data_IF_682743199567
#
_entry.id   IF_682743199567
#
_cell.length_a   1.000
_cell.length_b   1.000
_cell.length_c   1.000
_cell.angle_alpha   90.00
_cell.angle_beta   90.00
_cell.angle_gamma   90.00
#
_symmetry.space_group_name_H-M   'P 1'
#
loop_
_entity.id
_entity.type
_entity.pdbx_description
1 polymer ?
#
# COMPACT_ATOMS: atom_id res chain seq x y z
N UNK A 1 8.04 -12.98 8.09
CA UNK A 1 8.05 -12.26 7.01
C UNK A 1 8.63 -10.78 7.09
N UNK A 2 8.52 -9.90 7.62
CA UNK A 2 9.52 -8.91 8.07
C UNK A 2 10.75 -8.85 7.84
N UNK A 3 11.25 -9.95 8.98
CA UNK A 3 12.47 -10.03 9.14
C UNK A 3 13.08 -10.22 7.34
N UNK A 4 12.40 -11.24 6.55
CA UNK A 4 12.79 -11.91 5.93
C UNK A 4 12.95 -10.42 4.55
N UNK A 5 11.94 -9.75 4.80
CA UNK A 5 11.80 -8.21 3.59
C UNK A 5 13.21 -7.32 4.28
N UNK A 6 12.88 -7.09 5.49
CA UNK A 6 14.41 -5.77 5.76
C UNK A 6 15.74 -6.61 5.23
N UNK A 7 15.95 -7.94 5.64
CA UNK A 7 17.40 -8.62 5.49
C UNK A 7 17.56 -8.20 3.60
N UNK A 8 16.57 -7.94 2.65
CA UNK A 8 16.77 -7.38 0.99
C UNK A 8 17.15 -6.03 1.41
N UNK A 9 16.81 -5.43 2.42
CA UNK A 9 16.88 -3.66 2.09
C UNK A 9 18.49 -3.45 2.85
N UNK A 10 18.98 -2.59 2.09
CA UNK A 10 20.53 -2.35 2.35
C UNK A 10 19.91 -1.11 2.68
N UNK A 11 20.59 -0.70 4.15
CA UNK A 11 20.70 0.74 4.80
C UNK A 11 19.22 1.43 4.83
N UNK A 12 18.36 1.11 5.05
CA UNK A 12 17.00 1.82 4.72
C UNK A 12 16.99 3.42 5.83
N UNK A 13 17.55 3.04 6.84
CA UNK A 13 17.63 4.19 8.10
C UNK A 13 18.26 5.19 7.59
N UNK A 14 19.26 4.94 7.37
CA UNK A 14 20.48 5.84 6.82
C UNK A 14 19.55 6.58 5.38
N UNK A 15 19.58 6.16 4.62
CA UNK A 15 18.54 6.46 3.28
C UNK A 15 17.54 7.55 3.08
N UNK A 16 16.72 7.14 4.46
CA UNK A 16 15.94 7.85 5.00
C UNK A 16 16.20 9.13 5.83
N UNK A 17 16.68 8.91 6.93
CA UNK A 17 17.21 10.37 7.44
C UNK A 17 18.36 11.14 6.42
N UNK A 18 19.02 10.41 5.21
CA UNK A 18 19.63 11.63 4.33
C UNK A 18 18.43 12.10 3.49
N UNK A 19 17.17 12.34 3.79
CA UNK A 19 16.14 13.24 2.83
C UNK A 19 15.97 11.62 1.65
N UNK A 20 16.38 10.67 1.65
CA UNK A 20 15.75 9.35 0.61
C UNK A 20 14.49 9.34 1.09
N UNK A 21 13.44 9.16 -0.15
CA UNK A 21 11.84 8.38 -0.21
C UNK A 21 11.70 6.94 -0.53
N UNK A 22 10.83 6.05 0.27
CA UNK A 22 10.23 4.91 -0.42
C UNK A 22 8.86 5.03 -1.65
N UNK A 23 8.47 6.45 -1.23
CA UNK A 23 7.59 6.98 -2.21
C UNK A 23 7.53 6.86 -3.32
N UNK A 24 6.81 6.63 -4.27
CA UNK A 24 6.34 6.84 -6.07
C UNK A 24 5.95 7.94 -6.40
N UNK A 25 5.98 8.78 -7.73
CA UNK A 25 5.97 10.05 -7.93
C UNK A 25 4.39 9.86 -7.71
N UNK A 26 3.51 9.12 -8.31
CA UNK A 26 2.16 8.54 -8.25
C UNK A 26 1.20 8.99 -7.23
N UNK A 27 2.03 8.45 -6.03
CA UNK A 27 2.02 9.12 -4.78
C UNK A 27 1.65 10.50 -4.46
N UNK A 28 3.28 11.10 -4.54
CA UNK A 28 2.99 12.37 -3.96
C UNK A 28 2.52 13.26 -4.82
N UNK A 29 2.14 12.87 -6.10
CA UNK A 29 0.91 13.50 -6.88
C UNK A 29 -0.49 13.52 -6.34
N UNK A 30 -0.98 12.25 -5.93
CA UNK A 30 -2.43 12.55 -5.41
C UNK A 30 -2.11 12.95 -4.51
N UNK A 31 -1.28 13.27 -3.65
CA UNK A 31 -1.41 13.51 -1.84
C UNK A 31 -0.93 14.94 -1.90
N UNK A 32 -0.11 15.39 -2.87
CA UNK A 32 0.01 16.87 -3.34
C UNK A 32 0.55 17.24 -1.95
N UNK A 33 0.71 19.00 -1.59
CA UNK A 33 1.18 19.04 -0.52
C UNK A 33 0.38 19.11 0.70
N UNK A 34 1.48 18.42 1.28
CA UNK A 34 1.43 17.28 3.28
C UNK A 34 2.33 18.30 4.02
N UNK A 35 2.60 19.85 3.63
CA UNK A 35 3.42 20.43 4.78
C UNK A 35 2.40 20.77 6.21
N UNK A 36 2.27 20.71 7.06
CA UNK A 36 1.73 20.82 8.19
C UNK A 36 0.73 19.95 8.58
N UNK A 37 0.28 19.36 7.62
CA UNK A 37 -1.37 18.28 7.26
C UNK A 37 -0.95 17.17 8.34
N UNK A 38 -2.07 16.73 8.99
CA UNK A 38 -2.02 15.36 10.03
C UNK A 38 -2.52 14.35 8.59
N UNK A 39 -1.82 13.48 8.37
CA UNK A 39 -2.05 12.04 8.10
C UNK A 39 -2.13 10.96 8.26
N UNK A 40 -3.05 10.05 8.17
CA UNK A 40 -3.31 8.65 8.46
C UNK A 40 -3.06 7.98 7.38
N UNK A 41 -1.74 7.12 8.13
CA UNK A 41 -1.32 6.07 6.76
C UNK A 41 -1.51 4.38 7.11
N UNK A 42 -3.33 3.97 6.02
CA UNK A 42 -3.53 2.80 7.04
C UNK A 42 -2.99 1.18 6.52
N UNK A 43 -2.94 0.50 6.92
CA UNK A 43 -1.80 -0.65 6.71
C UNK A 43 -0.44 -0.62 6.56
N UNK A 44 0.51 0.12 7.18
CA UNK A 44 1.56 0.91 7.33
C UNK A 44 2.73 0.16 7.11
N UNK A 45 2.92 -1.16 7.17
CA UNK A 45 3.48 -2.14 7.28
C UNK A 45 4.64 -2.04 8.13
N UNK A 46 5.73 -2.41 7.57
CA UNK A 46 7.18 -1.54 8.58
C UNK A 46 7.67 -0.27 8.65
N UNK A 47 6.69 0.62 8.18
CA UNK A 47 6.30 2.30 7.83
C UNK A 47 7.63 2.90 7.50
N UNK A 48 8.18 2.32 6.25
CA UNK A 48 9.09 3.45 5.12
C UNK A 48 8.23 4.42 4.57
N UNK A 49 7.01 4.15 3.90
CA UNK A 49 6.26 5.05 3.58
C UNK A 49 5.87 6.32 4.16
N UNK A 50 5.57 5.91 5.49
CA UNK A 50 4.70 6.74 6.64
C UNK A 50 6.21 7.25 6.96
N UNK A 51 7.55 7.33 7.07
CA UNK A 51 8.25 7.87 7.28
C UNK A 51 8.71 9.31 6.36
N UNK A 52 8.68 8.54 5.25
CA UNK A 52 8.36 9.27 3.89
C UNK A 52 7.75 10.33 3.82
N UNK A 53 6.37 10.03 4.06
CA UNK A 53 4.98 11.23 4.37
C UNK A 53 5.50 12.07 5.41
N UNK A 54 6.10 12.05 6.19
CA UNK A 54 6.83 12.88 7.28
C UNK A 54 7.28 13.59 7.23
N UNK A 55 8.74 13.04 5.93
CA UNK A 55 9.79 13.83 5.60
C UNK A 55 9.57 14.67 3.96
N UNK A 56 7.98 14.44 3.91
CA UNK A 56 7.02 15.52 2.76
C UNK A 56 6.29 16.69 4.30
N UNK A 57 6.67 16.74 5.35
CA UNK A 57 6.33 17.66 6.22
C UNK A 57 4.69 17.30 6.55
N UNK A 58 4.65 16.17 6.53
CA UNK A 58 3.21 15.81 7.48
C UNK A 58 3.28 15.05 8.47
N UNK A 59 2.44 15.16 9.96
CA UNK A 59 1.95 14.86 11.28
C UNK A 59 1.74 13.07 10.76
N UNK A 60 2.52 12.82 10.68
CA UNK A 60 1.81 10.97 10.14
C UNK A 60 1.59 10.00 11.56
N UNK A 61 0.48 9.20 11.57
CA UNK A 61 -0.59 8.17 12.59
C UNK A 61 -0.24 6.85 11.14
N UNK A 62 1.05 5.92 11.47
CA UNK A 62 0.69 4.74 10.82
C UNK A 62 -0.19 3.75 11.35
N UNK A 63 -0.86 2.33 10.98
CA UNK A 63 -1.50 1.85 11.71
C UNK A 63 -1.31 0.49 11.22
N UNK A 64 -0.99 -0.25 11.41
CA UNK A 64 -1.10 -1.94 11.09
C UNK A 64 -1.56 -3.06 12.09
N UNK A 65 -2.41 -4.06 11.30
CA UNK A 65 -2.61 -5.26 12.44
C UNK A 65 -1.19 -6.15 13.00
N UNK A 66 -0.19 -6.29 12.28
CA UNK A 66 0.86 -7.20 12.49
C UNK A 66 1.77 -6.47 13.49
N UNK A 67 2.39 -7.17 15.14
CA UNK A 67 2.89 -6.96 15.90
C UNK A 67 4.48 -7.02 15.05
N UNK A 68 4.62 -7.29 14.45
CA UNK A 68 5.72 -7.17 13.94
C UNK A 68 6.43 -6.26 13.07
N UNK A 69 5.47 -6.24 12.03
CA UNK A 69 5.42 -4.85 11.17
C UNK A 69 5.52 -3.55 12.08
N UNK A 70 4.73 -3.26 13.09
CA UNK A 70 4.47 -2.11 13.41
C UNK A 70 6.29 -1.87 14.90
N UNK A 71 6.67 -3.19 15.36
CA UNK A 71 8.12 -3.06 16.20
C UNK A 71 9.15 -2.62 14.87
N UNK A 72 8.99 -2.97 13.64
CA UNK A 72 10.07 -2.75 12.88
C UNK A 72 9.92 -1.45 12.46
N UNK A 73 8.56 -0.90 12.14
CA UNK A 73 8.08 0.99 12.16
C UNK A 73 8.76 1.79 13.03
N UNK A 74 8.56 0.99 14.35
CA UNK A 74 8.88 1.85 15.50
C UNK A 74 10.59 2.12 15.62
N UNK A 75 10.99 1.00 14.70
CA UNK A 75 12.57 0.72 15.32
C UNK A 75 13.29 1.72 13.61
N UNK A 76 12.59 1.28 12.65
CA UNK A 76 12.79 1.93 12.03
C UNK A 76 12.48 3.69 11.92
N UNK A 77 11.64 4.68 12.30
CA UNK A 77 11.87 5.73 12.61
C UNK A 77 12.36 5.63 13.42
N UNK A 78 12.96 5.14 14.65
CA UNK A 78 13.92 5.97 15.38
C UNK A 78 15.78 5.80 14.93
N UNK A 79 15.69 4.70 14.20
CA UNK A 79 17.06 4.91 14.13
C UNK A 79 17.05 6.12 12.27
N UNK A 80 15.89 6.36 11.75
CA UNK A 80 15.77 7.32 10.71
C UNK A 80 15.73 8.96 11.60
N UNK A 81 15.90 8.62 12.77
CA UNK A 81 15.32 10.42 13.35
C UNK A 81 14.14 10.79 12.91
N UNK A 82 12.97 10.31 12.33
CA UNK A 82 11.68 10.43 11.81
C UNK A 82 11.02 10.45 13.17
N UNK A 83 9.84 11.84 13.21
CA UNK A 83 8.73 11.86 14.09
C UNK A 83 7.18 11.02 13.95
N UNK A 84 6.99 9.82 13.36
CA UNK A 84 5.81 9.21 13.45
C UNK A 84 4.86 8.02 14.12
N UNK A 85 4.20 8.28 14.58
CA UNK A 85 3.12 7.60 15.60
C UNK A 85 2.80 6.41 14.95
N UNK A 86 3.35 4.99 15.47
CA UNK A 86 2.35 3.97 14.61
C UNK A 86 1.82 3.21 15.70
N UNK A 87 0.44 2.70 15.34
CA UNK A 87 -0.25 1.89 16.48
C UNK A 87 -0.78 0.38 15.80
N UNK A 88 -0.58 -0.37 16.67
CA UNK A 88 -0.93 -1.91 16.33
C UNK A 88 -2.63 -1.46 16.33
N UNK A 89 -3.52 -1.99 15.57
CA UNK A 89 -4.77 -2.48 15.49
C UNK A 89 -5.33 -2.91 14.91
N UNK A 90 -6.89 -3.62 14.58
CA UNK A 90 -7.53 -3.63 13.51
C UNK A 90 -7.88 -2.86 12.78
N UNK A 91 -7.90 -2.53 11.31
CA UNK A 91 -8.24 -1.52 11.05
C UNK A 91 -9.53 -1.04 11.03
N UNK A 92 -10.89 -2.06 11.08
CA UNK A 92 -11.97 -1.55 11.34
C UNK A 92 -12.35 -1.18 12.43
N UNK A 93 -11.88 -1.89 13.80
CA UNK A 93 -11.67 -1.56 14.78
C UNK A 93 -11.06 0.01 15.23
N UNK A 94 -9.81 0.22 14.46
CA UNK A 94 -9.40 1.47 14.90
C UNK A 94 -9.75 2.98 14.54
N UNK A 95 -10.66 2.72 12.98
CA UNK A 95 -11.10 3.90 12.43
C UNK A 95 -12.80 3.91 13.07
N UNK A 96 -13.75 2.89 13.09
CA UNK A 96 -14.84 2.95 13.75
C UNK A 96 -14.27 3.69 15.52
N UNK A 97 -13.57 3.43 16.17
CA UNK A 97 -13.02 4.01 17.45
C UNK A 97 -12.52 5.43 17.72
N UNK A 98 -11.44 5.74 16.48
CA UNK A 98 -11.03 7.14 16.19
C UNK A 98 -12.47 7.87 15.73
N UNK A 99 -13.40 7.89 14.77
CA UNK A 99 -14.18 8.36 14.40
C UNK A 99 -15.10 8.91 15.37
N UNK A 100 -15.48 7.83 16.56
CA UNK A 100 -16.20 8.33 17.97
C UNK A 100 -15.23 9.10 18.87
N UNK A 101 -13.79 8.69 18.70
CA UNK A 101 -13.28 9.46 20.00
C UNK A 101 -12.76 11.28 18.73
N UNK A 102 -14.04 11.26 17.71
CA UNK A 102 -13.56 12.71 16.90
C UNK A 102 -11.98 12.74 16.04
N UNK A 103 -11.72 11.97 16.23
CA UNK A 103 -10.35 12.19 15.91
C UNK A 103 -10.13 12.34 14.29
N UNK A 104 -9.85 13.29 13.60
CA UNK A 104 -9.43 13.52 12.46
C UNK A 104 -8.47 13.86 11.76
N UNK A 105 -8.31 13.69 10.57
CA UNK A 105 -7.16 13.73 9.51
C UNK A 105 -7.32 14.32 8.41
N UNK A 106 -6.13 15.51 7.79
CA UNK A 106 -6.44 16.25 6.29
C UNK A 106 -6.51 15.24 5.75
N UNK A 107 -5.70 14.49 5.71
CA UNK A 107 -4.98 13.35 4.72
C UNK A 107 -5.62 11.63 5.24
N UNK A 108 -5.76 10.91 4.53
CA UNK A 108 -5.96 9.76 4.63
C UNK A 108 -5.15 8.62 3.48
N UNK A 109 -3.99 8.15 4.06
CA UNK A 109 -3.29 7.17 2.81
C UNK A 109 -3.36 5.95 3.07
N UNK A 110 -3.22 5.22 1.69
CA UNK A 110 -3.53 3.32 1.50
C UNK A 110 -2.64 3.14 0.42
N UNK A 111 -1.90 2.15 0.54
CA UNK A 111 -0.72 2.20 -1.16
C UNK A 111 -0.49 0.38 -0.82
N UNK A 112 -0.35 -0.15 -2.01
CA UNK A 112 0.04 -1.45 -2.75
C UNK A 112 -0.51 -2.70 -1.52
N UNK A 113 -0.89 -3.22 -2.55
CA UNK A 113 -1.47 -4.32 -2.05
C UNK A 113 -2.52 -4.68 -0.79
N UNK A 114 -3.37 -3.15 -0.61
CA UNK A 114 -4.08 -3.35 0.79
C UNK A 114 -5.45 -3.44 0.71
N UNK A 115 -5.91 -3.30 -0.70
CA UNK A 115 -7.44 -3.78 -0.99
C UNK A 115 -7.96 -5.18 -0.52
N UNK A 116 -6.84 -5.89 -1.56
CA UNK A 116 -6.88 -8.11 -1.16
C UNK A 116 -7.23 -8.43 0.15
N UNK A 117 -6.72 -7.49 1.67
CA UNK A 117 -6.99 -7.69 2.65
C UNK A 117 -8.78 -6.71 3.45
N UNK A 118 -9.17 -6.97 2.41
CA UNK A 118 -10.61 -6.11 2.47
C UNK A 118 -11.28 -7.10 3.05
N UNK A 119 -12.25 -7.68 4.05
CA UNK A 119 -13.67 -8.32 3.92
C UNK A 119 -14.94 -7.45 3.61
N UNK A 120 -14.57 -6.01 4.34
CA UNK A 120 -15.81 -5.21 3.52
C UNK A 120 -15.39 -4.19 3.88
N UNK A 121 -15.76 -3.49 1.68
CA UNK A 121 -15.27 -2.18 1.49
C UNK A 121 -16.13 -1.54 1.83
N UNK A 122 -17.20 -1.22 2.44
CA UNK A 122 -18.34 -0.44 2.43
C UNK A 122 -17.85 -0.31 4.09
N UNK A 123 -17.53 -0.71 5.29
CA UNK A 123 -17.45 -0.48 6.20
C UNK A 123 -15.86 0.47 6.27
N UNK A 124 -14.95 0.11 5.58
CA UNK A 124 -13.83 0.08 5.08
C UNK A 124 -13.70 1.95 4.66
N UNK A 125 -14.78 2.27 3.63
CA UNK A 125 -14.63 3.76 3.19
C UNK A 125 -15.58 4.76 4.08
N UNK A 126 -16.74 3.89 4.56
CA UNK A 126 -17.55 4.52 5.40
C UNK A 126 -16.34 4.97 6.76
N UNK A 127 -15.31 3.89 7.52
CA UNK A 127 -14.39 4.34 8.05
C UNK A 127 -13.37 5.30 8.12
N UNK A 128 -12.89 5.23 6.74
CA UNK A 128 -11.94 6.39 6.15
C UNK A 128 -12.75 7.91 6.30
N UNK A 129 -13.98 7.78 5.53
CA UNK A 129 -14.90 9.04 5.73
C UNK A 129 -15.07 9.56 7.15
N UNK A 130 -15.12 8.68 8.30
CA UNK A 130 -15.68 9.21 9.65
C UNK A 130 -14.61 9.78 10.21
N UNK A 131 -13.20 9.29 9.43
CA UNK A 131 -12.01 10.37 9.92
C UNK A 131 -11.47 11.22 9.56
N UNK A 132 -11.90 11.61 8.45
CA UNK A 132 -11.50 12.62 7.40
C UNK A 132 -12.19 14.31 7.86
N UNK A 133 -11.53 15.01 7.86
CA UNK A 133 -11.80 16.45 8.25
C UNK A 133 -12.36 17.26 7.03
N UNK A 134 -13.90 17.62 7.13
CA UNK A 134 -14.15 18.35 5.96
C UNK A 134 -13.29 18.85 4.80
N UNK A 135 -13.51 18.77 3.53
CA UNK A 135 -12.25 19.24 2.87
C UNK A 135 -10.79 18.06 2.77
N UNK A 136 -10.67 17.05 3.89
CA UNK A 136 -9.62 16.31 3.56
C UNK A 136 -9.68 15.21 2.68
N UNK A 137 -8.48 14.75 2.06
CA UNK A 137 -8.61 13.77 0.92
C UNK A 137 -8.11 12.48 1.43
N UNK A 138 -8.67 11.36 0.75
CA UNK A 138 -8.34 10.09 0.80
C UNK A 138 -7.31 9.84 -0.54
N UNK A 139 -6.46 9.25 -0.59
CA UNK A 139 -5.02 8.51 -1.69
C UNK A 139 -5.18 7.25 -1.60
N UNK A 140 -5.66 6.14 -2.48
CA UNK A 140 -5.39 5.41 -2.77
C UNK A 140 -4.62 4.88 -3.86
N UNK A 141 -3.34 4.47 -3.70
CA UNK A 141 -2.97 3.85 -5.05
C UNK A 141 -2.69 2.11 -4.62
N UNK A 142 -2.67 1.33 -5.70
CA UNK A 142 -3.22 0.11 -5.69
C UNK A 142 -2.77 -0.87 -6.66
N UNK A 143 -2.29 -1.80 -6.64
CA UNK A 143 -2.38 -2.88 -8.09
C UNK A 143 -3.86 -3.14 -8.69
N UNK A 144 -3.88 -3.10 -10.05
CA UNK A 144 -4.89 -3.12 -10.79
C UNK A 144 -5.70 -4.77 -10.82
N UNK A 145 -6.83 -4.91 -10.55
CA UNK A 145 -7.25 -6.14 -10.17
C UNK A 145 -6.93 -7.13 -11.89
N UNK A 146 -7.29 -6.52 -13.09
CA UNK A 146 -6.96 -7.02 -14.23
C UNK A 146 -5.66 -7.82 -14.02
N UNK A 147 -4.94 -7.13 -13.22
CA UNK A 147 -3.53 -8.42 -13.28
C UNK A 147 -3.84 -9.71 -12.13
N UNK A 148 -4.81 -9.46 -11.34
CA UNK A 148 -5.14 -11.13 -10.79
C UNK A 148 -5.71 -12.10 -11.71
N UNK A 149 -6.37 -11.43 -13.24
CA UNK A 149 -6.87 -12.78 -13.85
C UNK A 149 -5.26 -13.18 -14.90
N UNK A 150 -4.26 -13.09 -14.40
CA UNK A 150 -2.63 -13.99 -14.62
C UNK A 150 -2.16 -14.73 -13.72
N UNK A 151 -1.75 -15.91 -14.08
CA UNK A 151 -0.40 -16.02 -13.16
C UNK A 151 0.80 -15.78 -12.79
N UNK A 152 1.57 -16.53 -12.31
CA UNK A 152 3.06 -15.82 -12.09
C UNK A 152 3.35 -16.27 -13.26
N UNK A 153 3.60 -16.96 -14.47
CA UNK A 153 4.35 -16.99 -15.51
C UNK A 153 3.32 -16.02 -17.08
N UNK A 154 2.60 -15.64 -16.67
CA UNK A 154 1.55 -14.37 -17.38
C UNK A 154 0.34 -15.29 -18.19
N UNK A 155 0.16 -16.78 -17.84
CA UNK A 155 -1.01 -17.12 -18.68
C UNK A 155 -2.00 -16.68 -18.09
N UNK A 156 -3.38 -16.55 -18.36
CA UNK A 156 -5.02 -16.40 -18.46
C UNK A 156 -5.07 -17.54 -16.95
N UNK A 157 -5.73 -17.38 -15.98
CA UNK A 157 -5.66 -18.19 -15.20
C UNK A 157 -6.98 -18.22 -14.66
N UNK A 158 -7.45 -16.77 -14.75
CA UNK A 158 -8.75 -16.79 -13.50
C UNK A 158 -9.39 -15.86 -14.04
N UNK A 159 -11.02 -15.63 -13.86
CA UNK A 159 -11.79 -14.14 -14.30
C UNK A 159 -11.23 -13.22 -13.65
N UNK A 160 -12.23 -11.85 -13.79
CA UNK A 160 -11.31 -10.62 -13.30
C UNK A 160 -12.26 -10.68 -11.97
N UNK A 161 -11.76 -10.33 -11.05
CA UNK A 161 -11.96 -10.17 -9.43
C UNK A 161 -13.68 -9.60 -9.64
N UNK A 162 -14.49 -10.02 -8.94
CA UNK A 162 -15.53 -9.20 -8.38
C UNK A 162 -16.01 -10.19 -6.91
N UNK A 163 -16.93 -9.08 -5.93
CA UNK A 163 -18.25 -9.42 -4.92
C UNK A 163 -16.89 -9.56 -3.96
N UNK A 164 -16.09 -9.50 -3.72
CA UNK A 164 -15.05 -9.39 -2.63
C UNK A 164 -14.92 -11.43 -2.45
N UNK A 165 -14.73 -12.32 -3.30
CA UNK A 165 -14.65 -13.45 -3.59
C UNK A 165 -13.68 -13.92 -2.71
N UNK A 166 -13.52 -14.92 -1.32
CA UNK A 166 -12.35 -15.25 -0.51
C UNK A 166 -11.42 -15.71 -1.27
N UNK A 167 -10.29 -15.70 -0.98
CA UNK A 167 -9.06 -16.95 -0.91
C UNK A 167 -8.54 -17.18 0.01
N UNK A 168 -8.22 -18.53 -0.01
CA UNK A 168 -7.44 -18.85 1.04
C UNK A 168 -6.08 -19.56 0.47
N UNK A 169 -4.82 -18.59 1.09
CA UNK A 169 -3.42 -19.06 0.77
C UNK A 169 -2.72 -20.02 1.66
N UNK A 170 -3.15 -21.32 2.19
CA UNK A 170 -2.64 -22.20 2.86
C UNK A 170 -1.01 -21.75 3.35
N UNK A 171 -0.23 -21.15 2.60
CA UNK A 171 1.41 -20.67 2.87
C UNK A 171 1.71 -19.11 3.35
N UNK A 172 0.07 -18.39 3.26
CA UNK A 172 0.22 -17.16 3.57
C UNK A 172 0.86 -16.34 2.38
N UNK A 173 1.43 -15.49 2.70
CA UNK A 173 1.84 -14.35 1.97
C UNK A 173 3.61 -14.75 1.43
N UNK A 174 4.56 -14.76 0.38
CA UNK A 174 5.57 -15.49 0.10
C UNK A 174 6.43 -13.88 0.22
N UNK A 175 7.95 -13.74 0.22
CA UNK A 175 8.62 -12.83 0.05
C UNK A 175 8.66 -12.08 -0.90
N UNK A 176 7.60 -11.56 -1.24
CA UNK A 176 7.61 -10.65 -2.52
C UNK A 176 8.65 -9.64 -2.58
N UNK A 177 9.62 -9.05 -1.70
CA UNK A 177 10.60 -8.15 -1.73
C UNK A 177 12.09 -9.10 -2.85
N UNK A 178 12.23 -10.45 -2.20
CA UNK A 178 12.86 -11.04 -2.65
C UNK A 178 12.54 -11.17 -4.22
N UNK A 179 11.41 -11.73 -4.39
CA UNK A 179 10.77 -11.91 -5.80
C UNK A 179 10.87 -10.22 -6.65
N UNK A 180 10.91 -9.13 -6.26
CA UNK A 180 10.94 -7.86 -6.90
C UNK A 180 12.22 -7.12 -6.81
N UNK A 181 13.17 -8.02 -6.17
CA UNK A 181 14.31 -7.50 -6.21
C UNK A 181 14.76 -5.59 -5.77
N UNK A 182 15.36 -4.60 -6.54
CA UNK A 182 15.40 -3.14 -6.97
C UNK A 182 14.18 -2.85 -6.68
N UNK A 183 13.37 -3.26 -7.10
CA UNK A 183 12.07 -2.54 -7.64
C UNK A 183 11.80 -2.32 -6.01
N UNK A 184 11.38 -2.70 -5.14
CA UNK A 184 11.17 -2.73 -3.45
C UNK A 184 12.30 -1.95 -2.76
N UNK A 185 13.22 -2.11 -3.29
CA UNK A 185 14.27 -1.37 -2.26
C UNK A 185 14.96 0.11 -2.67
N UNK A 186 14.07 0.77 -2.63
CA UNK A 186 14.88 2.20 -2.58
C UNK A 186 16.11 2.56 -2.54
N UNK A 187 16.96 1.91 -1.43
CA UNK A 187 18.61 2.12 -0.66
C UNK A 187 18.97 1.38 -1.90
N UNK A 188 18.51 -0.01 -2.40
CA UNK A 188 19.73 -0.66 -2.62
C UNK A 188 19.31 -1.98 -1.77
N UNK A 189 19.81 -2.89 -2.96
CA UNK A 189 18.84 -4.35 -3.24
C UNK A 189 20.17 -5.39 -2.57
N UNK A 190 19.75 -6.10 -1.79
CA UNK A 190 20.97 -7.14 -0.78
C UNK A 190 20.51 -8.51 -1.04
N UNK A 191 21.31 -9.87 -1.21
CA UNK A 191 20.50 -10.82 -1.38
C UNK A 191 21.33 -10.95 0.42
N UNK A 192 19.75 -11.45 0.76
CA UNK A 192 19.33 -11.44 2.09
C UNK A 192 19.01 -13.04 2.51
N UNK A 193 17.69 -13.15 3.28
CA UNK A 193 17.52 -14.48 2.78
C UNK A 193 16.61 -15.51 2.04
N UNK A 194 17.22 -16.37 1.95
CA UNK A 194 16.48 -17.50 0.93
C UNK A 194 15.77 -17.91 1.41
N UNK A 195 14.29 -18.98 0.84
CA UNK A 195 14.18 -20.09 0.61
C UNK A 195 12.79 -19.68 1.89
N UNK A 196 12.52 -18.21 2.16
CA UNK A 196 11.56 -18.09 2.91
C UNK A 196 10.22 -18.63 2.59
N UNK A 197 9.00 -19.22 3.39
CA UNK A 197 7.93 -19.47 3.18
C UNK A 197 7.44 -19.20 5.08
N UNK A 198 6.15 -18.66 4.43
CA UNK A 198 5.60 -18.20 5.23
C UNK A 198 4.60 -19.40 5.94
N UNK A 199 4.42 -19.63 7.07
CA UNK A 199 3.36 -21.00 7.65
C UNK A 199 2.39 -20.54 7.92
N UNK A 200 2.13 -19.15 8.07
CA UNK A 200 0.59 -18.77 8.65
C UNK A 200 0.00 -18.37 7.34
N UNK A 201 -1.18 -19.29 7.52
CA UNK A 201 -2.12 -18.95 6.15
C UNK A 201 -2.78 -17.42 6.31
N UNK A 202 -3.25 -17.16 5.00
CA UNK A 202 -3.83 -15.84 5.06
C UNK A 202 -5.42 -16.19 3.85
N UNK A 203 -6.28 -15.17 4.65
CA UNK A 203 -7.27 -14.85 3.37
C UNK A 203 -7.41 -13.89 2.76
N UNK A 204 -7.57 -13.61 1.39
CA UNK A 204 -7.88 -12.61 0.66
C UNK A 204 -8.78 -12.33 0.09
N UNK A 205 -9.37 -10.85 -0.15
CA UNK A 205 -10.55 -11.00 -0.88
C UNK A 205 -10.45 -10.19 -2.19
N UNK A 206 -11.19 -10.83 -3.37
CA UNK A 206 -10.83 -10.35 -4.81
C UNK A 206 -12.02 -9.00 -5.20
N UNK A 207 -11.49 -8.06 -5.25
CA UNK A 207 -12.35 -7.32 -5.53
C UNK A 207 -11.97 -6.57 -6.62
N UNK A 208 -12.87 -6.27 -7.88
CA UNK A 208 -12.98 -5.44 -8.75
C UNK A 208 -12.73 -3.69 -8.85
N UNK A 209 -12.15 -2.90 -9.83
CA UNK A 209 -12.01 -1.67 -9.54
C UNK A 209 -13.09 -0.87 -9.29
N UNK A 210 -14.82 -1.62 -9.71
CA UNK A 210 -15.90 -0.57 -9.58
C UNK A 210 -16.37 -1.27 -8.42
N UNK A 211 -15.86 -2.09 -7.18
CA UNK A 211 -16.44 -2.10 -6.32
C UNK A 211 -15.64 -0.76 -5.20
N UNK A 212 -14.99 -1.03 -5.82
CA UNK A 212 -13.60 -0.22 -4.97
C UNK A 212 -14.05 1.37 -4.83
N UNK A 213 -14.29 2.15 -6.01
CA UNK A 213 -14.93 3.27 -6.30
C UNK A 213 -16.22 3.79 -6.04
N UNK A 214 -17.25 2.48 -5.99
CA UNK A 214 -18.49 2.12 -5.37
C UNK A 214 -18.87 2.66 -4.41
N UNK A 215 -17.92 1.68 -3.45
CA UNK A 215 -17.48 1.59 -1.87
C UNK A 215 -17.26 3.44 -0.99
N UNK A 216 -16.31 4.30 -1.96
CA UNK A 216 -15.81 5.45 -1.80
C UNK A 216 -16.74 6.35 -1.87
N UNK A 217 -17.77 6.01 -3.40
CA UNK A 217 -18.35 6.89 -3.47
C UNK A 217 -20.01 6.89 -2.49
N UNK A 218 -19.83 5.96 -2.62
CA UNK A 218 -21.35 5.39 -0.90
C UNK A 218 -21.20 5.52 0.75
N UNK A 219 -19.78 6.39 0.89
CA UNK A 219 -19.50 6.83 1.81
C UNK A 219 -19.33 7.88 1.98
N UNK A 220 -20.09 9.05 0.97
CA UNK A 220 -20.24 10.55 0.52
C UNK A 220 -18.50 10.83 0.26
N UNK A 221 -17.51 10.12 -0.20
CA UNK A 221 -16.62 10.85 -0.45
C UNK A 221 -16.26 10.84 -2.56
N UNK A 222 -15.90 12.11 -2.70
CA UNK A 222 -16.05 12.72 -3.74
C UNK A 222 -15.08 12.09 -4.25
N UNK A 223 -14.79 11.30 -5.37
CA UNK A 223 -13.77 11.42 -6.65
C UNK A 223 -13.42 12.50 -6.97
N UNK A 224 -12.33 12.32 -7.38
CA UNK A 224 -11.56 13.54 -8.12
C UNK A 224 -10.45 13.23 -8.92
N UNK A 225 -9.41 11.84 -8.77
CA UNK A 225 -8.96 11.20 -10.16
C UNK A 225 -9.31 9.98 -9.76
N UNK A 226 -9.33 9.37 -10.90
CA UNK A 226 -8.93 7.67 -10.47
C UNK A 226 -8.11 7.62 -11.97
N UNK A 227 -7.37 7.48 -11.75
CA UNK A 227 -5.89 6.91 -12.94
C UNK A 227 -5.11 5.53 -12.89
N UNK A 228 -5.13 5.24 -14.26
CA UNK A 228 -4.89 3.69 -14.46
C UNK A 228 -3.40 3.63 -15.19
N UNK A 229 -2.03 3.12 -14.36
CA UNK A 229 -0.81 3.05 -15.30
C UNK A 229 -0.91 2.15 -15.75
N UNK A 230 -0.04 1.68 -16.83
CA UNK A 230 0.29 0.50 -17.62
C UNK A 230 1.74 -0.06 -17.27
N UNK A 231 1.85 0.09 -15.68
CA UNK A 231 3.28 -0.19 -15.18
C UNK A 231 2.69 -0.40 -13.66
N UNK A 232 3.52 -1.42 -12.58
CA UNK A 232 3.64 -1.37 -12.09
C UNK A 232 4.95 -1.05 -10.96
N UNK A 233 4.49 -0.40 -9.63
CA UNK A 233 4.77 0.48 -9.25
C UNK A 233 6.41 -1.11 -8.30
N UNK A 234 7.50 -0.99 -8.46
CA UNK A 234 8.18 -2.10 -7.56
C UNK A 234 7.80 -3.06 -7.54
N UNK A 235 7.15 -4.02 -7.80
CA UNK A 235 6.39 -4.99 -7.47
C UNK A 235 6.42 -5.61 -8.94
N UNK A 236 6.78 -7.16 -8.88
CA UNK A 236 6.71 -7.90 -10.19
C UNK A 236 5.74 -8.87 -10.45
N UNK A 237 4.36 -8.43 -10.64
CA UNK A 237 3.37 -9.01 -11.34
C UNK A 237 3.01 -10.32 -11.13
N UNK A 238 4.41 -10.92 -12.77
CA UNK A 238 4.00 -11.90 -13.13
C UNK A 238 5.63 -12.06 -13.66
N UNK A 239 5.73 -13.31 -14.42
CA UNK A 239 7.29 -13.30 -15.02
C UNK A 239 7.68 -12.35 -16.40
N UNK A 240 8.91 -12.51 -16.74
CA UNK A 240 9.53 -11.72 -17.69
C UNK A 240 9.35 -10.03 -17.85
N UNK A 241 8.19 -9.51 -16.92
CA UNK A 241 8.34 -8.57 -16.69
C UNK A 241 9.59 -7.57 -16.49
N UNK A 242 9.50 -6.25 -17.89
CA UNK A 242 10.60 -5.56 -18.06
C UNK A 242 10.70 -4.51 -16.89
N UNK A 243 11.95 -4.05 -16.50
CA UNK A 243 12.24 -3.09 -15.45
C UNK A 243 12.68 -1.61 -16.59
N UNK A 244 11.75 -0.69 -15.92
CA UNK A 244 12.19 0.98 -16.88
C UNK A 244 12.71 1.71 -15.74
N UNK A 245 13.05 2.75 -15.67
CA UNK A 245 13.60 3.46 -14.72
C UNK A 245 12.84 4.01 -13.46
N UNK A 246 13.04 4.77 -12.61
CA UNK A 246 12.21 4.76 -11.42
C UNK A 246 11.20 3.39 -11.02
N UNK A 247 12.15 2.52 -11.19
CA UNK A 247 11.37 1.48 -10.43
C UNK A 247 10.30 1.08 -11.01
N UNK A 248 9.81 1.01 -11.79
CA UNK A 248 8.81 0.44 -12.63
C UNK A 248 8.80 -0.68 -13.34
N UNK A 249 7.57 -1.69 -13.39
CA UNK A 249 7.84 -2.61 -14.60
C UNK A 249 7.04 -2.78 -15.45
N UNK A 250 6.86 -3.31 -16.40
CA UNK A 250 6.10 -3.11 -17.22
C UNK A 250 5.75 -4.51 -18.20
N UNK A 251 4.57 -5.20 -18.61
CA UNK A 251 4.75 -6.45 -19.12
C UNK A 251 5.78 -6.62 -20.25
N UNK A 252 5.93 -8.02 -20.75
CA UNK A 252 6.67 -8.39 -21.84
C UNK A 252 6.34 -7.62 -23.12
N UNK A 253 7.11 -7.49 -23.66
CA UNK A 253 6.64 -7.14 -25.07
C UNK A 253 5.90 -7.70 -26.25
N UNK A 254 5.72 -9.17 -25.91
CA UNK A 254 4.38 -9.51 -26.36
C UNK A 254 3.42 -9.84 -25.45
N UNK A 255 2.97 -9.17 -24.65
CA UNK A 255 1.72 -9.01 -23.93
C UNK A 255 1.28 -7.59 -23.95
N UNK A 256 0.20 -7.65 -24.21
CA UNK A 256 -0.77 -5.95 -24.74
C UNK A 256 -0.07 -5.32 -23.47
N UNK A 257 0.02 -4.01 -23.52
CA UNK A 257 0.03 -2.79 -22.26
C UNK A 257 -1.58 -3.09 -21.86
N UNK A 258 -1.55 -3.47 -20.38
CA UNK A 258 -2.84 -3.20 -19.52
C UNK A 258 -2.33 -2.55 -18.09
N UNK A 259 -3.29 -1.91 -17.84
CA UNK A 259 -3.36 -1.63 -16.65
C UNK A 259 -2.89 -2.42 -15.22
N UNK A 260 -1.59 -2.27 -14.53
CA UNK A 260 -1.33 -3.02 -13.53
C UNK A 260 -1.34 -2.33 -11.84
N UNK A 261 -1.49 -0.94 -12.22
CA UNK A 261 -1.92 -0.06 -10.93
C UNK A 261 -2.89 0.84 -11.10
N UNK A 262 -3.44 1.07 -10.23
CA UNK A 262 -4.68 2.71 -9.89
C UNK A 262 -4.27 3.44 -9.03
N UNK A 263 -4.46 4.99 -9.26
CA UNK A 263 -4.78 5.38 -7.85
C UNK A 263 -6.07 6.45 -8.05
N UNK A 264 -6.36 6.59 -6.64
CA UNK A 264 -7.58 7.20 -6.56
C UNK A 264 -7.29 8.48 -5.72
N UNK A 265 -7.69 9.57 -6.08
CA UNK A 265 -7.95 10.77 -4.83
C UNK A 265 -8.97 11.09 -4.58
N UNK A 266 -10.44 11.18 -3.49
CA UNK A 266 -11.49 11.41 -3.18
C UNK A 266 -11.05 12.01 -2.16
N UNK A 267 -12.30 13.05 -1.65
CA UNK A 267 -12.55 14.23 -0.75
C UNK A 267 -13.73 14.12 -0.27
N UNK A 268 -13.41 14.95 1.13
CA UNK A 268 -15.13 14.35 1.88
C UNK A 268 -15.41 16.47 1.77
N UNK A 269 -16.32 16.37 1.31
CA UNK A 269 -17.03 17.67 1.18
C UNK A 269 -17.30 18.37 2.73
#
# INVERSE_FOLDING_TARGET
MVEAHDSHRANLPGFLRDGGSTLFPEEVELLGDLGGKTLLHLQCNSGGDSISLAGLGASVTGVDISDEAVVSARKLARQAGAQVRFERADLFDWLREASREGRRFDAVFASYGVVCWLPDLVAWAGGIAGVLEPGGCFVLVDFHPVADIFDGDGGHARNYPAGGEPVHLQEGVGDYVAASGGGLTPAGYLEGATGFRNPEGAHLFRWGLGEVVTALAGAGLRIRALHEYPYANGERCFAGMRELSGRRLVPPEDVPAIPLMYGIRAERD
#
